data_IF_051220732556
#
_entry.id   IF_051220732556
#
_cell.length_a   1.000
_cell.length_b   1.000
_cell.length_c   1.000
_cell.angle_alpha   90.00
_cell.angle_beta   90.00
_cell.angle_gamma   90.00
#
_symmetry.space_group_name_H-M   'P 1'
#
loop_
_entity.id
_entity.type
_entity.pdbx_description
1 polymer ?
#
# COMPACT_ATOMS: atom_id res chain seq x y z
N UNK A 1 -30.42 -13.43 -8.88
CA UNK A 1 -29.49 -13.12 -9.38
C UNK A 1 -27.71 -13.17 -8.63
N UNK A 2 -27.46 -14.26 -8.35
CA UNK A 2 -26.13 -15.17 -7.84
C UNK A 2 -24.88 -14.29 -8.66
N UNK A 3 -24.62 -13.03 -8.88
CA UNK A 3 -23.74 -12.66 -9.33
C UNK A 3 -22.40 -13.28 -9.17
N UNK A 4 -21.30 -14.22 -9.69
CA UNK A 4 -20.19 -14.72 -9.11
C UNK A 4 -19.37 -13.52 -9.05
N UNK A 5 -18.87 -13.63 -7.92
CA UNK A 5 -18.17 -12.16 -6.90
C UNK A 5 -17.12 -12.43 -7.93
N UNK A 6 -17.06 -11.06 -8.54
CA UNK A 6 -16.14 -10.21 -9.28
C UNK A 6 -14.72 -10.56 -8.89
N UNK A 7 -13.93 -10.94 -8.61
CA UNK A 7 -12.54 -11.49 -7.45
C UNK A 7 -11.36 -10.08 -8.10
N UNK A 8 -11.18 -8.91 -7.42
CA UNK A 8 -10.60 -7.98 -8.19
C UNK A 8 -9.56 -8.23 -7.57
N UNK A 9 -8.38 -8.04 -8.67
CA UNK A 9 -6.69 -8.04 -8.60
C UNK A 9 -6.08 -6.78 -7.67
N UNK A 10 -5.08 -7.38 -6.79
CA UNK A 10 -4.39 -6.29 -6.29
C UNK A 10 -2.88 -6.48 -6.82
N UNK A 11 -3.03 -5.21 -7.35
CA UNK A 11 -1.05 -4.77 -7.52
C UNK A 11 -0.97 -4.05 -6.25
N UNK A 12 0.56 -4.39 -6.31
CA UNK A 12 1.04 -4.35 -4.67
C UNK A 12 2.83 -3.90 -5.12
N UNK A 13 2.36 -2.23 -5.25
CA UNK A 13 3.79 -1.37 -5.99
C UNK A 13 4.72 -1.49 -4.65
N UNK A 14 5.82 -1.52 -5.09
CA UNK A 14 7.18 -1.55 -4.13
C UNK A 14 8.13 -0.53 -4.11
N UNK A 15 8.06 0.28 -5.42
CA UNK A 15 8.61 1.64 -5.49
C UNK A 15 7.85 2.51 -5.12
N UNK A 16 9.10 4.03 -5.09
CA UNK A 16 7.81 5.04 -4.75
C UNK A 16 8.33 6.44 -5.09
N UNK A 17 7.67 7.63 -5.76
CA UNK A 17 8.09 8.63 -6.09
C UNK A 17 8.17 9.52 -5.02
N UNK A 18 8.01 9.19 -3.65
CA UNK A 18 8.29 10.02 -2.58
C UNK A 18 9.50 9.81 -2.22
N UNK A 19 10.39 10.79 -1.85
CA UNK A 19 12.01 10.83 -1.26
C UNK A 19 11.55 10.30 -0.11
N UNK A 20 12.82 9.03 -0.06
CA UNK A 20 13.21 8.54 1.48
C UNK A 20 11.96 7.75 1.94
N UNK A 21 11.09 7.18 0.78
CA UNK A 21 10.04 6.00 1.26
C UNK A 21 10.40 4.62 1.14
N UNK A 22 10.30 4.18 1.82
CA UNK A 22 11.64 3.01 2.03
C UNK A 22 10.74 1.54 2.47
N UNK A 23 9.44 1.95 2.65
CA UNK A 23 8.22 0.65 3.80
C UNK A 23 7.76 0.08 2.23
N UNK A 24 7.72 -0.93 2.35
CA UNK A 24 6.46 -2.27 1.97
C UNK A 24 5.09 -2.27 2.27
N UNK A 25 4.00 -2.16 1.53
CA UNK A 25 3.01 -2.22 2.22
C UNK A 25 2.96 -3.71 3.00
N UNK A 26 3.20 -4.53 2.25
CA UNK A 26 3.09 -6.04 2.72
C UNK A 26 4.44 -6.63 3.02
N UNK A 27 4.95 -6.98 4.18
CA UNK A 27 6.27 -7.14 4.14
C UNK A 27 6.60 -9.04 3.42
N UNK A 28 7.60 -9.09 2.62
CA UNK A 28 7.50 -10.63 2.10
C UNK A 28 7.01 -11.72 3.01
N UNK A 29 7.32 -11.97 4.11
CA UNK A 29 7.17 -12.98 5.25
C UNK A 29 5.77 -13.15 5.39
N UNK A 30 4.87 -11.70 4.90
CA UNK A 30 3.61 -11.98 5.08
C UNK A 30 2.97 -12.65 4.11
N UNK A 31 3.29 -12.53 3.15
CA UNK A 31 2.57 -12.94 2.01
C UNK A 31 1.87 -14.48 2.11
N UNK A 32 2.44 -15.24 3.06
CA UNK A 32 2.10 -16.94 3.20
C UNK A 32 1.07 -16.88 4.20
N UNK A 33 0.63 -15.59 4.62
CA UNK A 33 -0.21 -15.45 5.85
C UNK A 33 -1.62 -14.85 5.18
N UNK A 34 -1.43 -14.61 3.94
CA UNK A 34 -2.69 -14.40 2.71
C UNK A 34 -3.39 -15.59 2.27
N UNK A 35 -5.16 -15.77 2.46
CA UNK A 35 -5.27 -17.32 1.54
C UNK A 35 -4.76 -17.20 -0.07
N UNK A 36 -4.63 -18.26 0.25
CA UNK A 36 -4.15 -18.59 -1.16
C UNK A 36 -4.69 -17.87 -2.55
N UNK A 37 -5.97 -18.36 -2.61
CA UNK A 37 -6.92 -17.87 -3.56
C UNK A 37 -7.17 -16.35 -3.38
N UNK A 38 -6.45 -15.45 -2.59
CA UNK A 38 -6.23 -14.07 -2.92
C UNK A 38 -4.70 -13.61 -3.01
N UNK A 39 -3.82 -14.73 -2.75
CA UNK A 39 -2.63 -13.81 -2.98
C UNK A 39 -2.18 -14.44 -4.87
N UNK A 40 -2.86 -15.40 -5.14
CA UNK A 40 -2.77 -15.89 -7.27
C UNK A 40 -3.76 -14.33 -7.61
N UNK A 41 -4.01 -13.70 -6.69
CA UNK A 41 -4.69 -12.48 -7.74
C UNK A 41 -4.03 -11.49 -7.13
N UNK A 42 -2.92 -11.69 -6.56
CA UNK A 42 -1.70 -10.33 -6.30
C UNK A 42 -0.75 -10.23 -7.26
N UNK A 43 -0.43 -8.96 -8.10
CA UNK A 43 0.56 -9.28 -8.68
C UNK A 43 1.57 -8.30 -7.69
N UNK A 44 2.88 -8.14 -7.74
CA UNK A 44 3.93 -7.72 -7.05
C UNK A 44 4.54 -7.23 -7.74
N UNK A 45 5.09 -6.09 -7.57
CA UNK A 45 6.13 -4.92 -8.83
C UNK A 45 7.35 -5.95 -8.59
N UNK A 46 8.09 -5.73 -9.86
CA UNK A 46 9.57 -6.67 -9.82
C UNK A 46 10.02 -5.67 -8.97
N UNK A 47 11.15 -6.68 -8.34
CA UNK A 47 11.97 -6.61 -7.05
C UNK A 47 11.18 -5.89 -6.22
N UNK A 48 10.47 -6.44 -6.15
CA UNK A 48 9.70 -6.06 -4.81
C UNK A 48 9.99 -6.04 -3.02
N UNK A 49 10.55 -7.68 -3.11
CA UNK A 49 11.46 -8.01 -1.62
C UNK A 49 13.16 -7.44 -1.92
N UNK A 50 13.58 -7.02 -2.76
CA UNK A 50 14.70 -6.93 -2.69
C UNK A 50 15.40 -6.85 -1.41
N UNK A 51 14.64 -5.67 -1.26
CA UNK A 51 15.61 -4.62 0.09
C UNK A 51 15.49 -5.18 0.79
N UNK A 52 14.44 -6.32 1.38
CA UNK A 52 14.11 -7.27 2.38
C UNK A 52 14.94 -8.43 1.98
N UNK A 53 15.76 -8.65 1.11
CA UNK A 53 16.39 -10.19 0.53
C UNK A 53 15.60 -10.98 0.38
N UNK A 54 14.16 -11.18 -0.62
CA UNK A 54 13.76 -11.51 -0.96
C UNK A 54 13.58 -11.66 -2.93
N UNK A 55 14.50 -12.20 -3.21
CA UNK A 55 14.75 -12.18 -4.47
C UNK A 55 12.92 -12.50 -5.41
N UNK A 56 12.62 -11.90 -6.49
CA UNK A 56 11.50 -12.47 -7.81
C UNK A 56 11.24 -14.26 -7.53
N UNK A 57 12.28 -14.55 -7.80
CA UNK A 57 12.04 -15.85 -7.91
C UNK A 57 11.95 -16.71 -6.60
N UNK A 58 11.86 -16.24 -5.19
CA UNK A 58 11.40 -16.51 -4.12
C UNK A 58 9.98 -16.33 -4.29
N UNK A 59 9.34 -15.05 -4.94
CA UNK A 59 8.37 -14.52 -4.50
C UNK A 59 7.30 -14.99 -5.25
N UNK A 60 8.35 -15.49 -6.80
CA UNK A 60 6.73 -15.60 -7.90
C UNK A 60 5.87 -16.81 -7.34
N UNK A 61 6.42 -18.23 -6.78
CA UNK A 61 5.49 -19.18 -6.31
C UNK A 61 3.99 -18.56 -5.50
N UNK A 62 4.54 -17.29 -4.62
CA UNK A 62 3.72 -17.31 -3.57
C UNK A 62 2.77 -16.34 -4.32
N UNK A 63 2.61 -15.91 -5.15
CA UNK A 63 1.85 -14.49 -6.25
C UNK A 63 1.06 -15.31 -7.13
N UNK A 64 0.23 -14.88 -8.05
CA UNK A 64 -0.45 -14.61 -9.07
C UNK A 64 0.54 -14.54 -10.41
N UNK A 65 1.14 -13.08 -10.40
CA UNK A 65 2.59 -12.69 -11.00
C UNK A 65 3.48 -11.75 -10.90
N UNK A 66 4.20 -11.21 -11.15
CA UNK A 66 4.96 -9.98 -11.07
C UNK A 66 5.03 -9.22 -12.22
N UNK A 67 5.16 -8.43 -12.07
CA UNK A 67 4.79 -6.87 -13.34
C UNK A 67 5.88 -5.55 -12.79
N UNK A 68 5.94 -4.83 -14.24
CA UNK A 68 6.51 -3.67 -14.42
C UNK A 68 5.27 -2.90 -13.42
N UNK A 69 6.07 -1.63 -12.84
CA UNK A 69 5.14 -0.77 -12.08
C UNK A 69 3.82 -0.13 -13.16
N UNK A 70 3.88 0.18 -15.00
CA UNK A 70 3.22 0.13 -15.35
C UNK A 70 2.14 -0.81 -15.94
N UNK A 71 2.38 -1.97 -15.58
CA UNK A 71 1.88 -3.00 -16.40
C UNK A 71 0.82 -3.73 -15.18
N UNK A 72 1.67 -3.30 -13.92
CA UNK A 72 0.66 -3.91 -13.14
C UNK A 72 0.00 -2.68 -12.57
N UNK A 73 -0.39 -1.25 -12.93
CA UNK A 73 -1.03 -0.12 -12.47
C UNK A 73 -2.18 -0.11 -13.67
N UNK A 74 -1.94 -0.78 -15.19
CA UNK A 74 -2.62 -0.75 -16.29
C UNK A 74 -3.81 -2.68 -16.00
N UNK A 75 -2.92 -3.39 -15.26
CA UNK A 75 -3.67 -4.63 -15.38
C UNK A 75 -4.85 -4.60 -13.57
N UNK A 76 -3.99 -4.10 -12.88
CA UNK A 76 -4.39 -4.46 -11.74
C UNK A 76 -6.00 -3.58 -11.23
N UNK A 77 -6.50 -3.78 -10.24
CA UNK A 77 -8.28 -3.11 -10.06
C UNK A 77 -7.93 -2.27 -9.03
N UNK A 78 -6.90 -2.60 -8.22
CA UNK A 78 -6.84 -1.86 -6.58
C UNK A 78 -5.65 -2.04 -6.71
N UNK A 79 -4.81 -0.67 -6.58
CA UNK A 79 -3.53 -0.62 -6.63
C UNK A 79 -3.08 0.23 -4.94
N UNK A 80 -2.09 -0.69 -4.58
CA UNK A 80 -2.08 -0.83 -3.12
C UNK A 80 -0.12 -0.42 -3.09
N UNK A 81 -0.20 1.50 -2.38
CA UNK A 81 0.98 1.78 -2.65
C UNK A 81 0.56 2.85 -1.63
N UNK A 82 1.48 2.99 -0.88
CA UNK A 82 1.54 3.84 0.48
C UNK A 82 1.68 5.44 0.59
N UNK A 83 2.68 5.43 -0.26
CA UNK A 83 2.49 7.16 -0.30
C UNK A 83 2.91 7.22 -2.03
N UNK A 84 1.03 7.46 -2.07
CA UNK A 84 1.13 7.95 -3.52
C UNK A 84 1.35 9.50 -3.77
N UNK A 85 1.89 9.92 -4.77
CA UNK A 85 2.18 11.55 -5.52
C UNK A 85 0.96 11.51 -6.58
N UNK A 86 1.03 12.86 -6.93
CA UNK A 86 0.13 13.43 -7.87
C UNK A 86 -0.10 12.87 -9.68
N UNK A 87 1.59 12.65 -9.34
CA UNK A 87 1.71 11.74 -10.57
C UNK A 87 1.26 9.83 -10.82
N UNK A 88 1.37 9.87 -9.48
CA UNK A 88 0.79 7.95 -9.46
C UNK A 88 -0.63 8.07 -9.56
N UNK A 89 -1.35 9.28 -9.08
CA UNK A 89 -2.76 9.28 -9.06
C UNK A 89 -3.40 9.42 -11.18
N UNK A 90 -2.03 10.32 -11.40
CA UNK A 90 -2.74 10.55 -12.98
C UNK A 90 -2.40 9.30 -13.39
N UNK A 91 -1.29 8.45 -13.57
CA UNK A 91 -1.24 6.78 -14.25
C UNK A 91 -2.28 5.95 -14.03
N UNK A 92 -3.68 6.43 -13.24
CA UNK A 92 -4.33 5.36 -12.66
C UNK A 92 -5.63 5.14 -13.96
N UNK A 93 -6.00 4.36 -14.05
CA UNK A 93 -7.27 4.34 -14.51
C UNK A 93 -8.51 5.11 -14.30
N UNK A 94 -9.43 5.52 -14.79
CA UNK A 94 -10.33 5.63 -14.53
C UNK A 94 -11.59 5.22 -13.88
N UNK A 95 -11.92 4.92 -12.13
CA UNK A 95 -12.48 4.12 -11.71
C UNK A 95 -12.01 2.98 -10.91
N UNK A 96 -10.48 3.19 -11.13
CA UNK A 96 -9.86 2.10 -10.21
C UNK A 96 -9.35 3.22 -8.69
N UNK A 97 -9.23 1.83 -7.95
CA UNK A 97 -9.45 1.82 -6.65
C UNK A 97 -7.41 2.27 -6.15
N UNK A 98 -7.53 3.45 -5.29
CA UNK A 98 -6.21 3.44 -4.78
C UNK A 98 -5.79 3.41 -2.80
N UNK A 99 -5.15 2.39 -2.57
CA UNK A 99 -5.07 1.79 -1.65
C UNK A 99 -3.62 2.25 -0.60
N UNK A 100 -3.91 3.06 0.03
CA UNK A 100 -2.83 3.97 0.94
C UNK A 100 -3.32 5.11 1.67
N UNK A 101 -2.28 5.92 1.69
CA UNK A 101 -2.05 7.40 2.28
C UNK A 101 -2.07 8.77 1.26
N UNK A 102 -4.08 8.95 1.16
CA UNK A 102 -3.87 9.86 0.29
C UNK A 102 -3.69 11.18 0.55
N UNK A 103 -3.72 11.40 1.92
CA UNK A 103 -3.87 12.58 2.28
C UNK A 103 -4.43 13.77 1.70
N UNK A 104 -5.73 13.28 1.46
CA UNK A 104 -6.22 14.17 0.41
C UNK A 104 -7.02 15.47 1.30
N UNK A 105 -6.98 15.43 2.61
CA UNK A 105 -7.72 17.28 3.49
C UNK A 105 -6.17 17.97 2.75
N UNK A 106 -5.03 17.03 3.26
CA UNK A 106 -3.57 18.41 2.77
C UNK A 106 -2.97 18.23 1.33
N UNK A 107 -3.79 17.69 0.13
CA UNK A 107 -3.30 17.58 -1.02
C UNK A 107 -4.63 17.70 -2.03
N UNK A 108 -4.76 19.37 -2.58
CA UNK A 108 -5.19 19.78 -3.44
C UNK A 108 -5.36 18.85 -4.73
N UNK A 109 -4.13 18.65 -5.43
CA UNK A 109 -3.48 18.49 -6.72
C UNK A 109 -4.25 16.43 -6.51
N UNK A 110 -3.89 15.63 -5.73
CA UNK A 110 -4.29 14.09 -5.36
C UNK A 110 -5.67 14.14 -5.00
N UNK A 111 -6.35 15.49 -4.70
CA UNK A 111 -7.67 15.34 -3.86
C UNK A 111 -8.48 15.91 -5.65
N UNK A 112 -8.23 16.65 -6.58
CA UNK A 112 -8.58 16.83 -7.61
C UNK A 112 -8.94 15.74 -8.75
N UNK A 113 -7.20 15.11 -8.30
CA UNK A 113 -7.25 13.69 -9.36
C UNK A 113 -7.83 12.82 -9.34
N UNK A 114 -8.50 11.99 -8.15
CA UNK A 114 -9.23 11.17 -7.45
C UNK A 114 -10.57 11.76 -7.70
N UNK A 115 -10.96 13.13 -7.81
CA UNK A 115 -12.44 13.11 -8.37
C UNK A 115 -12.72 13.25 -9.84
N UNK A 116 -11.82 13.42 -10.55
CA UNK A 116 -11.94 13.53 -11.80
C UNK A 116 -11.61 12.37 -12.59
N UNK A 117 -10.76 11.96 -12.03
CA UNK A 117 -10.79 10.31 -12.69
C UNK A 117 -11.87 9.32 -11.86
N UNK A 118 -12.31 9.79 -11.10
CA UNK A 118 -13.34 8.98 -10.10
C UNK A 118 -12.95 7.50 -9.65
N UNK A 119 -11.90 7.74 -8.67
CA UNK A 119 -11.02 6.58 -8.46
C UNK A 119 -12.08 6.51 -6.53
N UNK A 120 -11.67 5.21 -6.35
CA UNK A 120 -12.08 4.84 -4.88
C UNK A 120 -10.98 5.07 -4.13
N UNK A 121 -11.00 5.45 -3.07
CA UNK A 121 -9.72 5.78 -2.16
C UNK A 121 -10.26 4.56 -0.71
N UNK A 122 -9.34 3.75 -0.40
CA UNK A 122 -8.94 3.43 0.82
C UNK A 122 -7.85 3.89 1.40
N UNK A 123 -8.43 4.85 2.39
CA UNK A 123 -7.28 5.74 2.57
C UNK A 123 -6.87 5.41 3.92
N UNK A 124 -5.74 4.88 3.86
CA UNK A 124 -5.16 4.36 5.28
C UNK A 124 -4.95 5.06 6.66
N UNK A 125 -5.15 6.52 6.33
CA UNK A 125 -5.40 7.86 7.41
C UNK A 125 -6.71 7.55 8.08
N UNK A 126 -7.90 6.94 7.49
CA UNK A 126 -9.02 6.99 7.68
C UNK A 126 -9.10 4.92 8.13
N UNK A 127 -8.29 4.56 8.33
CA UNK A 127 -8.23 2.98 9.08
C UNK A 127 -8.49 2.89 10.51
N UNK A 128 -10.15 2.95 11.61
CA UNK A 128 -9.65 2.68 12.60
C UNK A 128 -10.11 1.03 13.23
N UNK A 129 -9.58 1.17 14.13
CA UNK A 129 -10.20 -0.24 15.36
C UNK A 129 -11.31 0.17 15.98
N UNK A 130 -12.32 0.11 16.28
CA UNK A 130 -13.63 0.50 17.01
C UNK A 130 -14.60 -0.16 17.50
N UNK A 131 -14.69 -0.15 18.75
CA UNK A 131 -15.31 -0.46 19.42
C UNK A 131 -16.64 -1.26 19.39
N UNK A 132 -17.52 -2.14 20.31
CA UNK A 132 -18.73 -2.60 20.06
C UNK A 132 -19.82 -1.40 19.85
N UNK A 133 -19.64 -0.38 20.82
CA UNK A 133 -20.16 0.89 20.57
C UNK A 133 -20.07 1.91 19.42
N UNK A 134 -19.27 1.79 18.63
CA UNK A 134 -18.96 2.59 17.22
C UNK A 134 -17.65 3.84 17.84
N UNK A 135 -17.23 3.42 19.39
CA UNK A 135 -16.63 4.69 19.88
C UNK A 135 -15.41 3.89 19.11
N UNK A 136 -14.30 5.57 18.63
CA UNK A 136 -13.29 5.28 18.06
C UNK A 136 -12.12 4.52 18.98
N UNK A 137 -11.36 3.58 19.00
CA UNK A 137 -10.37 3.39 19.32
C UNK A 137 -9.01 3.76 18.93
N UNK A 138 -8.11 3.15 18.00
CA UNK A 138 -7.31 3.20 17.51
C UNK A 138 -6.92 3.23 16.50
N UNK A 139 -5.89 3.92 15.45
CA UNK A 139 -5.90 3.86 14.29
C UNK A 139 -4.60 2.17 14.14
N UNK A 140 -5.44 1.87 12.75
CA UNK A 140 -4.68 0.40 12.32
C UNK A 140 -3.50 0.93 11.99
N UNK A 141 -2.97 1.83 11.79
CA UNK A 141 -1.18 2.16 11.67
C UNK A 141 -1.03 2.53 12.82
N UNK A 142 -1.57 2.14 13.79
CA UNK A 142 -0.36 2.79 15.45
C UNK A 142 1.13 2.82 15.51
N UNK A 143 1.20 1.24 14.71
CA UNK A 143 2.56 0.85 15.23
C UNK A 143 3.50 1.40 14.94
N UNK A 144 2.87 2.42 13.83
CA UNK A 144 4.06 3.28 12.97
C UNK A 144 4.59 4.68 13.96
N UNK A 145 3.32 4.90 14.23
CA UNK A 145 3.51 5.85 15.36
C UNK A 145 4.57 5.54 16.14
N UNK A 146 4.72 4.46 16.58
CA UNK A 146 4.96 3.90 18.19
C UNK A 146 6.32 3.63 17.99
N UNK A 147 6.91 3.17 16.20
CA UNK A 147 8.38 3.25 16.06
C UNK A 147 8.63 4.66 15.40
N UNK A 148 8.14 5.71 15.33
CA UNK A 148 8.26 6.92 15.30
C UNK A 148 9.09 7.37 16.50
N UNK A 149 8.50 7.09 17.63
CA UNK A 149 8.66 7.16 19.00
C UNK A 149 9.80 6.54 19.46
N UNK A 150 10.13 5.50 18.98
CA UNK A 150 11.08 4.45 19.18
C UNK A 150 12.52 5.05 18.60
N UNK A 151 12.42 5.32 17.60
CA UNK A 151 13.46 5.71 16.72
C UNK A 151 14.21 7.22 16.44
N UNK A 152 13.11 7.70 17.47
CA UNK A 152 13.33 9.44 17.60
C UNK A 152 14.50 9.83 18.85
N UNK A 153 14.00 8.79 19.65
CA UNK A 153 15.11 8.12 20.92
C UNK A 153 16.20 7.81 20.63
N UNK A 154 15.97 6.67 19.49
CA UNK A 154 17.50 6.22 19.37
C UNK A 154 18.32 7.06 18.66
N UNK A 155 17.91 8.06 17.43
CA UNK A 155 18.62 9.04 16.87
C UNK A 155 18.84 10.12 17.79
N UNK A 156 17.97 10.30 18.66
CA UNK A 156 19.34 11.15 19.63
C UNK A 156 20.35 10.60 20.44
N UNK A 157 19.91 9.55 20.69
CA UNK A 157 21.25 9.04 21.59
C UNK A 157 22.64 8.72 20.62
N UNK A 158 22.20 8.84 19.11
CA UNK A 158 23.46 8.40 17.91
C UNK A 158 23.85 9.74 17.93
N UNK A 159 23.39 10.88 18.07
CA UNK A 159 24.03 12.26 18.06
C UNK A 159 24.98 12.59 19.29
N UNK A 160 24.74 11.98 20.52
CA UNK A 160 24.46 12.67 21.92
C UNK A 160 25.91 12.18 22.29
N UNK A 161 26.60 10.95 21.85
CA UNK A 161 27.67 10.40 22.21
C UNK A 161 28.03 9.64 23.66
N UNK A 162 27.10 9.04 24.07
CA UNK A 162 27.43 8.47 25.14
C UNK A 162 27.50 7.22 25.39
#
# INVERSE_FOLDING_TARGET
MTGSPNHLTLGVVSSSRKPDERRLPLHPLHLERIAPELRQRMILEHGYGERFGFSDAQLAPLVGSLASRDELVAKADVVLLPKPQPQDLAELRDGQVLWGWPHCVQDRAITQLAIDKKLTLIAFEAMNHWASDGGFGLHVFHKNNELAGYCSVIHALALTGS
#
